data_IF_495529703250
#
_entry.id   IF_495529703250
#
_cell.length_a   1.000
_cell.length_b   1.000
_cell.length_c   1.000
_cell.angle_alpha   90.00
_cell.angle_beta   90.00
_cell.angle_gamma   90.00
#
_symmetry.space_group_name_H-M   'P 1'
#
loop_
_entity.id
_entity.type
_entity.pdbx_description
1 polymer ?
#
# COMPACT_ATOMS: atom_id res chain seq x y z
N UNK A 1 -27.66 -24.56 -5.45
CA UNK A 1 -28.15 -22.89 -4.38
C UNK A 1 -26.89 -22.05 -5.59
N UNK A 2 -27.62 -20.99 -5.78
CA UNK A 2 -27.16 -20.00 -6.16
C UNK A 2 -26.00 -19.02 -5.46
N UNK A 3 -24.76 -18.92 -5.25
CA UNK A 3 -24.67 -17.82 -4.30
C UNK A 3 -24.93 -16.86 -4.42
N UNK A 4 -25.71 -15.90 -3.91
CA UNK A 4 -25.50 -14.10 -3.84
C UNK A 4 -24.79 -14.13 -3.59
N UNK A 5 -23.43 -13.61 -4.07
CA UNK A 5 -22.36 -12.89 -3.78
C UNK A 5 -23.01 -11.33 -3.30
N UNK A 6 -22.47 -11.03 -1.87
CA UNK A 6 -22.91 -10.35 -1.03
C UNK A 6 -22.83 -8.68 -1.81
N UNK A 7 -23.84 -8.24 -2.32
CA UNK A 7 -23.46 -6.93 -2.86
C UNK A 7 -22.74 -5.53 -1.98
N UNK A 8 -21.62 -5.28 -1.90
CA UNK A 8 -20.51 -5.01 -1.12
C UNK A 8 -21.19 -3.25 -1.31
N UNK A 9 -21.69 -2.93 -0.18
CA UNK A 9 -22.36 -1.61 -0.14
C UNK A 9 -21.24 -0.35 -0.22
N UNK A 10 -21.83 0.85 -0.57
CA UNK A 10 -21.15 1.96 -0.51
C UNK A 10 -20.17 2.63 1.14
N UNK A 11 -21.07 1.74 1.65
CA UNK A 11 -20.59 2.13 3.22
C UNK A 11 -19.40 1.07 3.19
N UNK A 12 -19.04 -0.02 3.33
CA UNK A 12 -18.45 -0.77 3.38
C UNK A 12 -16.98 -0.24 2.62
N UNK A 13 -16.92 0.37 1.71
CA UNK A 13 -15.89 0.65 0.72
C UNK A 13 -15.30 1.63 1.40
N UNK A 14 -16.28 2.63 1.73
CA UNK A 14 -16.07 3.98 2.65
C UNK A 14 -15.15 3.58 3.69
N UNK A 15 -15.59 2.27 4.42
CA UNK A 15 -15.15 1.90 6.04
C UNK A 15 -13.67 1.17 5.56
N UNK A 16 -13.21 0.39 4.55
CA UNK A 16 -12.30 -0.05 4.16
C UNK A 16 -11.58 1.14 3.62
N UNK A 17 -11.82 2.23 3.08
CA UNK A 17 -10.85 3.51 2.96
C UNK A 17 -10.34 4.01 3.82
N UNK A 18 -11.13 4.53 4.83
CA UNK A 18 -11.16 5.15 5.99
C UNK A 18 -9.91 4.14 6.77
N UNK A 19 -9.98 2.75 7.22
CA UNK A 19 -8.94 2.17 7.83
C UNK A 19 -7.65 2.35 6.96
N UNK A 20 -8.07 2.08 6.05
CA UNK A 20 -6.31 1.83 4.99
C UNK A 20 -5.91 3.82 5.39
N UNK A 21 -6.57 4.69 5.04
CA UNK A 21 -6.38 5.74 5.16
C UNK A 21 -5.47 6.36 6.71
N UNK A 22 -6.24 5.80 8.10
CA UNK A 22 -5.85 5.66 9.53
C UNK A 22 -4.28 5.30 9.29
N UNK A 23 -4.59 3.90 9.02
CA UNK A 23 -3.04 2.86 9.01
C UNK A 23 -1.53 3.31 8.43
N UNK A 24 -2.30 4.07 7.49
CA UNK A 24 -1.03 4.48 6.53
C UNK A 24 -0.58 6.17 7.60
N UNK A 25 -1.55 6.88 6.92
CA UNK A 25 -1.57 8.20 7.63
C UNK A 25 -0.84 7.98 9.07
N UNK A 26 -0.64 7.38 10.10
CA UNK A 26 -0.47 7.26 11.22
C UNK A 26 1.29 6.82 11.11
N UNK A 27 0.89 5.88 10.06
CA UNK A 27 2.66 5.18 9.74
C UNK A 27 3.57 6.73 8.73
N UNK A 28 2.68 6.92 8.23
CA UNK A 28 3.53 8.54 7.85
C UNK A 28 3.78 9.28 8.35
N UNK A 29 3.33 9.79 9.57
CA UNK A 29 3.76 10.85 10.78
C UNK A 29 4.94 10.04 11.15
N UNK A 30 4.92 8.26 11.27
CA UNK A 30 5.99 8.12 12.32
C UNK A 30 7.21 8.26 11.45
N UNK A 31 7.20 7.48 10.18
CA UNK A 31 8.29 8.17 9.36
C UNK A 31 8.71 9.25 8.86
N UNK A 32 7.99 10.05 9.01
CA UNK A 32 8.48 11.71 8.89
C UNK A 32 9.20 12.47 9.96
N UNK A 33 8.03 11.82 11.27
CA UNK A 33 9.41 12.31 12.02
C UNK A 33 10.75 11.94 12.25
N UNK A 34 10.36 10.46 12.05
CA UNK A 34 12.03 10.16 12.42
C UNK A 34 12.66 10.56 11.22
N UNK A 35 12.16 10.35 10.20
CA UNK A 35 13.29 11.19 9.18
C UNK A 35 13.89 12.66 9.53
N UNK A 36 12.63 13.09 9.77
CA UNK A 36 13.22 14.56 10.39
C UNK A 36 14.13 14.41 11.53
N UNK A 37 14.49 13.87 12.55
CA UNK A 37 14.86 13.49 13.83
C UNK A 37 16.13 13.25 13.44
N UNK A 38 16.62 12.75 12.72
CA UNK A 38 17.53 11.91 11.82
C UNK A 38 18.18 13.23 10.99
N UNK A 39 17.63 14.26 10.09
CA UNK A 39 18.30 15.18 9.61
C UNK A 39 18.59 15.94 10.48
N UNK A 40 17.93 16.33 11.85
CA UNK A 40 17.96 17.43 12.11
C UNK A 40 19.36 17.57 13.37
N UNK A 41 19.53 16.08 13.70
CA UNK A 41 20.78 15.58 14.32
C UNK A 41 22.08 16.45 13.26
N UNK A 42 21.76 16.11 12.14
CA UNK A 42 22.97 16.33 10.82
C UNK A 42 22.89 18.07 11.11
N UNK A 43 21.49 18.48 10.55
CA UNK A 43 21.20 19.74 9.99
C UNK A 43 20.27 20.30 10.99
N UNK A 44 20.53 21.07 11.99
CA UNK A 44 19.83 21.43 13.25
C UNK A 44 19.02 22.75 12.45
N UNK A 45 18.77 23.33 10.63
CA UNK A 45 17.85 24.06 10.06
C UNK A 45 17.44 23.24 8.90
N UNK A 46 17.52 22.15 8.98
CA UNK A 46 16.36 21.31 8.14
C UNK A 46 14.64 21.72 8.39
N UNK A 47 14.06 21.94 6.93
CA UNK A 47 12.28 22.12 7.14
C UNK A 47 11.84 21.09 7.37
N UNK A 48 10.91 20.91 8.38
CA UNK A 48 9.93 19.65 8.39
C UNK A 48 9.17 19.48 7.40
N UNK A 49 8.44 20.54 6.50
CA UNK A 49 7.79 20.05 5.40
C UNK A 49 7.92 18.94 4.39
N UNK A 50 9.55 18.71 3.89
CA UNK A 50 9.46 17.96 3.18
C UNK A 50 9.39 16.51 3.86
N UNK A 51 9.42 16.07 5.01
CA UNK A 51 9.58 15.24 5.72
C UNK A 51 8.61 14.81 6.52
N UNK A 52 7.73 15.79 6.22
CA UNK A 52 5.82 15.36 6.04
C UNK A 52 5.27 15.30 5.06
N UNK A 53 5.20 15.75 4.18
CA UNK A 53 4.62 15.81 2.98
C UNK A 53 5.21 14.24 2.13
N UNK A 54 6.37 14.30 1.76
CA UNK A 54 6.69 12.96 1.18
C UNK A 54 6.81 11.58 1.54
N UNK A 55 6.48 11.25 2.93
CA UNK A 55 5.78 10.40 3.25
C UNK A 55 4.01 10.25 3.25
N UNK A 56 3.64 11.51 3.65
CA UNK A 56 1.90 11.29 3.69
C UNK A 56 1.66 10.76 2.34
N UNK A 57 2.21 11.77 0.99
CA UNK A 57 1.97 11.79 0.02
C UNK A 57 1.97 10.29 -0.56
N UNK A 58 3.38 9.32 0.07
CA UNK A 58 3.53 8.24 0.07
C UNK A 58 2.36 7.24 0.40
N UNK A 59 2.02 7.62 1.55
CA UNK A 59 1.00 6.54 2.47
C UNK A 59 -0.38 6.97 1.80
N UNK A 60 -0.60 7.67 1.17
CA UNK A 60 -2.00 8.16 0.59
C UNK A 60 -2.01 7.55 -0.38
N UNK A 61 -1.19 7.34 -1.57
CA UNK A 61 -1.08 6.18 -2.50
C UNK A 61 -1.34 4.95 -1.90
N UNK A 62 -0.17 4.70 -0.63
CA UNK A 62 -0.80 3.03 -0.96
C UNK A 62 -1.80 2.81 -0.04
N UNK A 63 -2.64 3.76 0.49
CA UNK A 63 -3.49 3.50 1.49
C UNK A 63 -4.96 3.37 -0.04
N UNK A 64 -5.36 4.19 -1.25
CA UNK A 64 -5.61 4.06 -2.38
C UNK A 64 -5.79 2.74 -3.08
N UNK A 65 -4.14 2.64 -3.04
CA UNK A 65 -4.30 0.69 -3.22
C UNK A 65 -4.12 -0.60 -2.59
N UNK A 66 -4.42 0.04 -1.13
CA UNK A 66 -4.75 -1.49 -0.13
C UNK A 66 -5.83 -1.54 -0.38
N UNK A 67 -7.61 -0.94 -0.57
CA UNK A 67 -8.14 -2.06 -0.53
C UNK A 67 -8.65 -3.19 -2.02
N UNK A 68 -8.17 -2.27 -3.23
CA UNK A 68 -8.22 -3.02 -4.38
C UNK A 68 -7.46 -4.08 -3.98
N UNK A 69 -5.93 -4.08 -3.47
CA UNK A 69 -4.82 -5.22 -3.36
C UNK A 69 -5.85 -6.14 -2.51
N UNK A 70 -6.46 -5.99 -1.59
CA UNK A 70 -7.03 -6.92 -0.37
C UNK A 70 -8.10 -7.63 -1.20
N UNK A 71 -9.16 -6.89 -1.93
CA UNK A 71 -9.97 -7.32 -3.01
C UNK A 71 -9.02 -8.54 -3.83
N UNK A 72 -7.85 -8.46 -4.91
CA UNK A 72 -7.55 -9.28 -5.52
C UNK A 72 -6.77 -10.48 -4.69
N UNK A 73 -5.99 -10.36 -3.54
CA UNK A 73 -5.66 -11.51 -2.35
C UNK A 73 -7.26 -12.55 -2.43
N UNK A 74 -8.37 -11.84 -2.00
CA UNK A 74 -9.70 -12.76 -1.76
C UNK A 74 -10.20 -13.72 -3.14
N UNK A 75 -9.63 -13.00 -3.89
CA UNK A 75 -10.32 -13.45 -5.16
C UNK A 75 -9.46 -14.09 -5.93
N UNK A 76 -8.19 -14.55 -5.91
CA UNK A 76 -7.01 -15.48 -6.23
C UNK A 76 -6.74 -15.64 -4.95
N UNK A 77 -7.12 -16.53 -3.57
CA UNK A 77 -6.05 -16.80 -2.80
C UNK A 77 -5.04 -17.46 -3.13
N UNK A 78 -3.41 -17.43 -2.37
CA UNK A 78 -2.47 -17.97 -2.77
C UNK A 78 -2.92 -19.87 -2.19
N UNK A 79 -2.53 -20.84 -3.06
CA UNK A 79 -2.78 -22.20 -3.23
C UNK A 79 -1.64 -23.05 -3.34
N UNK A 80 -0.88 -24.07 -2.48
CA UNK A 80 0.15 -25.18 -2.60
C UNK A 80 0.12 -25.83 -3.96
N UNK A 81 -1.31 -26.10 -4.97
CA UNK A 81 -1.49 -27.42 -5.45
C UNK A 81 -0.97 -26.35 -6.97
N UNK A 82 -0.99 -25.35 -6.74
CA UNK A 82 -0.81 -24.35 -7.74
C UNK A 82 0.61 -23.11 -7.52
N UNK A 83 1.54 -23.75 -7.08
CA UNK A 83 2.22 -22.68 -6.38
C UNK A 83 3.06 -21.91 -7.97
N UNK A 84 3.70 -22.23 -9.22
CA UNK A 84 3.87 -21.49 -9.84
C UNK A 84 3.04 -20.79 -10.81
N UNK A 85 1.82 -20.90 -10.81
CA UNK A 85 0.95 -19.94 -11.59
C UNK A 85 0.27 -19.04 -10.46
N UNK A 86 0.44 -19.34 -8.96
CA UNK A 86 0.09 -18.44 -8.24
C UNK A 86 1.50 -17.42 -7.74
N UNK A 87 2.51 -17.90 -7.96
CA UNK A 87 3.57 -16.51 -7.83
C UNK A 87 3.69 -15.48 -8.99
N UNK A 88 3.63 -16.17 -10.17
CA UNK A 88 3.97 -15.60 -11.14
C UNK A 88 2.38 -14.36 -11.20
N UNK A 89 1.27 -14.99 -10.80
CA UNK A 89 0.06 -13.82 -10.84
C UNK A 89 0.56 -12.50 -9.40
N UNK A 90 0.86 -12.99 -8.42
CA UNK A 90 1.35 -12.38 -7.53
C UNK A 90 2.72 -11.33 -8.09
N UNK A 91 3.85 -11.51 -8.71
CA UNK A 91 4.49 -10.82 -9.30
C UNK A 91 4.03 -9.76 -10.71
N UNK A 92 2.73 -10.52 -11.39
CA UNK A 92 2.21 -9.64 -12.29
C UNK A 92 1.18 -8.63 -11.30
N UNK A 93 0.85 -8.66 -10.05
CA UNK A 93 0.06 -7.94 -9.38
C UNK A 93 0.88 -6.97 -8.32
N UNK A 94 2.32 -7.10 -8.21
CA UNK A 94 3.54 -6.38 -7.65
C UNK A 94 3.99 -5.27 -8.62
N UNK A 95 4.31 -5.85 -10.40
CA UNK A 95 3.64 -5.23 -11.05
C UNK A 95 3.26 -4.31 -11.56
N UNK A 96 1.94 -4.48 -11.75
CA UNK A 96 0.48 -3.35 -11.73
C UNK A 96 0.35 -2.61 -10.43
N UNK A 97 0.96 -3.09 -9.31
CA UNK A 97 0.97 -2.34 -7.75
C UNK A 97 1.91 -1.15 -8.33
N UNK A 98 3.33 -1.81 -8.35
CA UNK A 98 4.51 -0.39 -8.58
C UNK A 98 3.86 0.73 -9.63
N UNK A 99 3.32 0.16 -10.63
CA UNK A 99 3.00 1.24 -11.75
C UNK A 99 1.68 1.91 -11.09
N UNK A 100 0.87 1.46 -10.56
CA UNK A 100 -0.49 2.22 -10.51
C UNK A 100 -0.23 3.17 -9.08
N UNK A 101 0.78 2.84 -8.42
CA UNK A 101 1.48 3.74 -7.45
C UNK A 101 2.29 4.60 -7.99
N UNK A 102 3.03 4.43 -8.64
CA UNK A 102 3.67 5.47 -9.00
C UNK A 102 3.19 6.69 -9.67
N UNK A 103 2.16 6.27 -10.25
CA UNK A 103 1.25 7.22 -11.06
C UNK A 103 0.25 7.88 -9.98
N UNK A 104 -0.50 6.79 -9.40
CA UNK A 104 -1.40 7.90 -8.18
C UNK A 104 -0.38 8.71 -7.11
N UNK A 105 0.57 8.57 -6.85
CA UNK A 105 1.74 9.11 -6.06
C UNK A 105 1.92 10.87 -7.15
N UNK A 106 2.13 10.37 -8.37
CA UNK A 106 2.72 11.37 -8.98
C UNK A 106 1.71 12.54 -9.12
N UNK A 107 0.26 11.78 -9.40
CA UNK A 107 -0.95 12.72 -9.72
C UNK A 107 -0.90 13.63 -8.70
N UNK A 108 -1.06 13.13 -7.11
CA UNK A 108 -1.37 13.70 -5.81
C UNK A 108 0.11 14.49 -5.86
N UNK A 109 1.35 14.25 -5.93
CA UNK A 109 1.91 15.78 -5.83
C UNK A 109 3.19 15.32 -6.90
N UNK A 110 4.26 16.13 -7.04
CA UNK A 110 5.33 16.27 -7.68
C UNK A 110 6.36 15.45 -6.83
N UNK A 111 7.70 15.16 -7.74
CA UNK A 111 8.26 14.08 -7.03
C UNK A 111 9.57 14.81 -6.10
N UNK A 112 9.85 14.48 -4.74
CA UNK A 112 11.23 14.92 -4.33
C UNK A 112 12.36 14.37 -5.02
N UNK A 113 13.35 15.10 -5.40
CA UNK A 113 14.60 15.00 -5.79
C UNK A 113 15.42 14.79 -3.88
N UNK A 114 15.61 13.77 -3.64
CA UNK A 114 16.44 13.47 -2.34
C UNK A 114 17.74 14.09 -2.17
N UNK A 115 18.61 14.26 -3.93
CA UNK A 115 19.74 14.88 -3.66
C UNK A 115 20.31 15.90 -3.74
N UNK A 116 18.83 16.70 -4.55
CA UNK A 116 18.79 17.93 -4.61
C UNK A 116 17.87 19.08 -3.22
N UNK A 117 17.38 17.88 -2.74
CA UNK A 117 16.25 18.73 -1.89
C UNK A 117 15.10 19.59 -2.36
N UNK A 118 14.77 19.25 -3.39
CA UNK A 118 13.80 19.72 -3.97
C UNK A 118 12.73 19.21 -4.78
N UNK A 119 11.63 19.90 -4.86
CA UNK A 119 10.37 18.96 -5.96
C UNK A 119 10.99 19.62 -7.19
N UNK A 120 10.50 18.61 -8.12
CA UNK A 120 10.78 18.41 -9.30
C UNK A 120 9.27 18.79 -10.17
N UNK A 121 9.48 19.48 -11.56
CA UNK A 121 7.81 19.40 -11.72
C UNK A 121 7.96 18.22 -12.49
N UNK A 122 6.08 17.90 -12.64
CA UNK A 122 5.71 16.49 -13.20
C UNK A 122 5.81 16.67 -14.82
N UNK A 123 6.93 15.92 -15.47
CA UNK A 123 7.42 15.18 -16.44
C UNK A 123 7.58 13.33 -16.15
N UNK A 124 7.59 12.95 -17.80
CA UNK A 124 7.79 11.23 -17.84
C UNK A 124 9.09 11.41 -17.18
N UNK A 125 9.77 11.99 -17.70
CA UNK A 125 10.85 11.24 -16.80
C UNK A 125 10.72 11.19 -15.20
N UNK A 126 10.26 12.19 -14.44
CA UNK A 126 10.05 12.37 -13.06
C UNK A 126 9.43 10.70 -12.73
N UNK A 127 8.61 10.83 -13.48
CA UNK A 127 7.28 9.83 -12.93
C UNK A 127 8.46 8.17 -13.58
N UNK A 128 9.42 8.03 -14.45
CA UNK A 128 10.31 7.08 -14.55
C UNK A 128 11.38 6.71 -13.32
N UNK A 129 11.93 8.03 -12.94
CA UNK A 129 12.72 8.12 -11.98
C UNK A 129 11.89 7.80 -10.17
N UNK A 130 10.85 8.12 -10.58
CA UNK A 130 9.72 7.32 -9.19
C UNK A 130 9.83 5.64 -9.33
N UNK A 131 9.62 5.46 -10.70
CA UNK A 131 9.47 3.56 -10.48
C UNK A 131 10.78 3.33 -10.28
N UNK A 132 11.99 3.69 -10.97
CA UNK A 132 13.29 3.25 -11.02
C UNK A 132 13.96 3.06 -9.32
N UNK A 133 13.97 4.62 -8.96
CA UNK A 133 14.37 5.08 -7.78
C UNK A 133 13.69 4.63 -6.49
N UNK A 134 12.67 4.35 -6.54
CA UNK A 134 11.98 3.62 -5.27
C UNK A 134 11.25 2.08 -5.20
N UNK A 135 11.98 1.55 -6.41
CA UNK A 135 11.26 0.13 -6.82
C UNK A 135 11.51 -0.96 -5.39
N UNK A 136 12.48 -0.85 -4.68
CA UNK A 136 12.92 -1.66 -3.43
C UNK A 136 11.69 -1.29 -2.22
N UNK A 137 11.47 0.22 -2.11
CA UNK A 137 10.18 0.51 -1.20
C UNK A 137 9.04 0.35 -2.07
N UNK A 138 8.86 -0.04 -2.77
CA UNK A 138 7.49 -0.04 -3.68
C UNK A 138 7.18 -1.65 -3.31
N UNK A 139 8.49 -2.64 -3.74
CA UNK A 139 8.05 -3.58 -3.68
C UNK A 139 7.86 -3.76 -2.00
N UNK A 140 8.62 -3.51 -0.58
CA UNK A 140 8.42 -3.78 0.18
C UNK A 140 6.99 -3.39 0.75
N UNK A 141 6.61 -2.23 0.26
CA UNK A 141 5.00 -2.25 0.28
C UNK A 141 4.39 -2.69 0.01
N UNK A 142 4.15 -3.12 -1.18
CA UNK A 142 3.43 -4.41 -2.04
C UNK A 142 3.82 -5.73 -1.04
N UNK A 143 4.59 -5.73 -0.23
CA UNK A 143 4.76 -7.27 0.30
C UNK A 143 3.98 -6.95 1.66
N UNK A 144 4.64 -5.73 2.29
CA UNK A 144 3.49 -5.45 3.56
C UNK A 144 2.06 -5.45 3.24
N UNK A 145 1.40 -4.78 2.34
CA UNK A 145 -0.18 -4.72 2.03
C UNK A 145 -0.55 -6.60 2.25
N UNK A 146 0.45 -7.01 0.99
CA UNK A 146 0.20 -8.50 1.01
C UNK A 146 -0.09 -9.50 2.11
N UNK A 147 1.57 -9.42 3.06
CA UNK A 147 0.67 -9.98 4.05
C UNK A 147 -0.19 -9.73 5.07
N UNK A 148 -0.52 -8.19 5.46
CA UNK A 148 -1.30 -8.16 6.05
C UNK A 148 -2.95 -8.56 5.58
N UNK A 149 -3.32 -8.52 4.06
CA UNK A 149 -4.23 -9.25 3.59
C UNK A 149 -4.32 -10.70 3.93
N UNK A 150 -3.35 -11.62 3.21
CA UNK A 150 -2.82 -12.96 3.79
C UNK A 150 -3.50 -13.20 5.15
N UNK A 151 -3.10 -12.20 6.50
CA UNK A 151 -3.04 -12.25 8.04
C UNK A 151 -4.82 -12.09 8.20
N UNK A 152 -5.32 -11.50 7.66
CA UNK A 152 -6.80 -11.20 7.54
C UNK A 152 -7.42 -12.27 7.02
N UNK A 153 -7.25 -12.81 6.30
CA UNK A 153 -7.93 -14.02 5.54
C UNK A 153 -7.57 -15.15 6.56
N UNK A 154 -6.47 -15.21 6.66
CA UNK A 154 -6.00 -16.23 7.75
C UNK A 154 -7.73 -16.69 9.05
N UNK A 155 -7.39 -15.40 9.79
CA UNK A 155 -7.88 -15.25 10.67
C UNK A 155 -9.31 -14.92 10.87
N UNK A 156 -10.40 -14.63 9.15
CA UNK A 156 -11.61 -14.72 9.10
C UNK A 156 -11.72 -16.65 9.01
N UNK A 157 -10.98 -17.11 8.11
CA UNK A 157 -11.24 -18.46 7.85
C UNK A 157 -11.30 -19.33 9.24
N UNK A 158 -10.24 -19.29 10.43
CA UNK A 158 -10.49 -19.22 11.85
C UNK A 158 -12.25 -18.99 12.27
N UNK A 159 -11.87 -17.90 12.15
CA UNK A 159 -13.39 -17.47 13.10
C UNK A 159 -14.16 -18.58 12.66
N UNK A 160 -14.86 -18.64 11.08
CA UNK A 160 -15.78 -19.11 10.59
C UNK A 160 -15.39 -20.50 10.78
N UNK A 161 -14.87 -21.31 10.97
CA UNK A 161 -14.42 -22.90 11.31
C UNK A 161 -14.95 -23.03 12.62
N UNK A 162 -14.29 -21.62 13.67
CA UNK A 162 -15.11 -22.04 14.91
C UNK A 162 -16.72 -22.02 15.47
N UNK A 163 -17.08 -20.90 14.56
CA UNK A 163 -18.58 -20.50 14.33
C UNK A 163 -19.26 -22.05 13.91
N UNK A 164 -18.85 -22.47 13.04
CA UNK A 164 -19.09 -24.20 12.46
C UNK A 164 -19.16 -25.19 13.34
N UNK A 165 -18.17 -25.07 14.16
CA UNK A 165 -17.88 -26.12 15.38
C UNK A 165 -18.91 -26.05 16.33
N UNK A 166 -19.11 -24.86 16.81
CA UNK A 166 -19.91 -24.52 17.76
C UNK A 166 -22.13 -24.72 17.48
N UNK A 167 -22.18 -24.26 16.36
CA UNK A 167 -23.47 -24.81 15.30
C UNK A 167 -24.14 -26.41 15.16
N UNK A 168 -22.61 -27.19 15.04
CA UNK A 168 -22.71 -28.80 14.99
C UNK A 168 -23.11 -29.68 16.43
#
# INVERSE_FOLDING_TARGET
MSSQSPKIGVRNVAVAYGYSFAGWGLFALLMGSQNFVIRWSSEPHASLFPFLIVPAVRSAASAILTPPLYFATLKWPFSKKRFLIGGLRYVGLAAAFIVCFCIVRWTIFPNFDVVHERFVPRSFDSLVGLVIGGFADQVLMFVLIMFGAHAWIAYRSSQVQALNQINL
#
